data_IF_953923643788
#
_entry.id   IF_953923643788
#
_cell.length_a   1.000
_cell.length_b   1.000
_cell.length_c   1.000
_cell.angle_alpha   90.00
_cell.angle_beta   90.00
_cell.angle_gamma   90.00
#
_symmetry.space_group_name_H-M   'P 1'
#
loop_
_entity.id
_entity.type
_entity.pdbx_description
1 polymer ?
#
# COMPACT_ATOMS: atom_id res chain seq x y z
N UNK A 1 34.60 40.56 4.04
CA UNK A 1 34.71 39.15 3.23
C UNK A 1 33.37 37.99 3.59
N UNK A 2 32.18 38.28 2.83
CA UNK A 2 31.28 37.43 3.09
C UNK A 2 31.71 36.18 1.97
N UNK A 3 32.17 34.95 2.14
CA UNK A 3 32.02 33.80 1.13
C UNK A 3 30.62 33.28 1.24
N UNK A 4 30.10 33.11 0.33
CA UNK A 4 29.13 32.63 0.15
C UNK A 4 29.10 30.90 -0.31
N UNK A 5 28.94 30.24 0.31
CA UNK A 5 28.41 29.08 0.10
C UNK A 5 27.10 28.79 -0.80
N UNK A 6 27.95 28.27 -2.05
CA UNK A 6 27.20 27.85 -3.41
C UNK A 6 26.50 26.38 -2.92
N UNK A 7 25.31 26.29 -2.36
CA UNK A 7 24.63 24.95 -2.88
C UNK A 7 25.02 24.10 -3.90
N UNK A 8 25.24 22.98 -4.22
CA UNK A 8 25.68 22.31 -5.07
C UNK A 8 24.78 22.32 -6.17
N UNK A 9 25.78 22.25 -7.52
CA UNK A 9 25.10 21.88 -8.74
C UNK A 9 24.08 20.06 -8.37
N UNK A 10 23.36 20.43 -9.33
CA UNK A 10 22.78 18.95 -9.98
C UNK A 10 23.56 18.45 -10.77
N UNK A 11 23.92 17.47 -10.25
CA UNK A 11 24.70 15.94 -10.99
C UNK A 11 24.12 15.24 -12.72
N UNK A 12 24.42 16.23 -13.74
CA UNK A 12 23.82 16.11 -14.92
C UNK A 12 24.56 14.53 -15.34
N UNK A 13 24.52 13.98 -15.92
CA UNK A 13 25.07 12.72 -16.64
C UNK A 13 25.21 11.38 -16.07
N UNK A 14 24.85 10.74 -15.37
CA UNK A 14 24.53 9.69 -14.93
C UNK A 14 23.03 8.66 -15.82
N UNK A 15 22.93 7.65 -16.93
CA UNK A 15 21.78 7.28 -16.76
C UNK A 15 21.28 6.60 -14.89
N UNK A 16 20.09 7.66 -15.22
CA UNK A 16 19.29 7.35 -13.61
C UNK A 16 18.89 6.29 -13.44
N UNK A 17 19.46 4.88 -12.64
CA UNK A 17 18.51 3.92 -12.71
C UNK A 17 17.34 4.11 -12.48
N UNK A 18 16.30 3.27 -13.41
CA UNK A 18 14.74 3.51 -13.23
C UNK A 18 14.55 2.53 -11.86
N UNK A 19 13.76 3.37 -11.35
CA UNK A 19 12.31 2.62 -10.25
C UNK A 19 11.71 1.49 -10.66
N UNK A 20 11.90 0.28 -10.02
CA UNK A 20 10.35 -0.68 -10.13
C UNK A 20 8.77 -0.11 -9.81
N UNK A 21 8.72 0.61 -9.29
CA UNK A 21 7.94 1.14 -8.62
C UNK A 21 7.78 2.25 -8.14
N UNK A 22 6.60 3.08 -8.23
CA UNK A 22 6.37 4.32 -7.50
C UNK A 22 4.95 4.18 -6.39
N UNK A 23 5.11 4.85 -5.31
CA UNK A 23 4.34 5.04 -4.53
C UNK A 23 4.23 6.63 -4.06
N UNK A 24 2.59 6.89 -4.27
CA UNK A 24 2.05 7.88 -4.13
C UNK A 24 0.96 8.40 -3.34
N UNK A 25 1.45 9.42 -1.75
CA UNK A 25 0.62 9.30 -0.91
C UNK A 25 1.86 8.88 0.06
N UNK A 26 2.03 9.81 0.95
CA UNK A 26 3.29 9.08 2.08
C UNK A 26 2.66 9.53 3.44
N UNK A 27 1.44 8.95 3.86
CA UNK A 27 0.81 8.78 5.18
C UNK A 27 1.53 7.27 5.83
N UNK A 28 1.14 7.52 7.19
CA UNK A 28 1.37 6.51 7.50
C UNK A 28 2.02 5.01 7.00
N UNK A 29 0.59 4.59 6.31
CA UNK A 29 0.48 3.13 5.58
C UNK A 29 1.29 3.23 4.26
N UNK A 30 1.40 4.72 2.88
CA UNK A 30 2.28 4.56 2.43
C UNK A 30 3.87 4.75 2.56
N UNK A 31 4.09 5.45 3.45
CA UNK A 31 5.39 5.44 4.27
C UNK A 31 6.17 4.04 4.23
N UNK A 32 5.05 3.04 5.35
CA UNK A 32 5.27 1.92 5.59
C UNK A 32 5.08 1.30 4.55
N UNK A 33 4.85 1.14 3.32
CA UNK A 33 4.43 -0.20 2.36
C UNK A 33 5.85 0.23 1.14
N UNK A 34 6.03 1.61 1.24
CA UNK A 34 7.49 2.24 0.58
C UNK A 34 8.74 1.57 1.32
N UNK A 35 8.76 1.57 2.51
CA UNK A 35 9.98 1.10 3.02
C UNK A 35 10.03 -0.52 3.40
N UNK A 36 9.34 -1.30 3.21
CA UNK A 36 8.46 -2.43 2.93
C UNK A 36 9.25 -2.94 1.44
N UNK A 37 8.90 -2.43 0.24
CA UNK A 37 9.35 -2.42 -0.83
C UNK A 37 10.93 -2.39 -0.92
N UNK A 38 11.14 -1.84 -0.54
CA UNK A 38 12.18 -1.34 -0.58
C UNK A 38 13.51 -2.35 -0.04
N UNK A 39 12.98 -2.47 1.29
CA UNK A 39 13.54 -3.72 2.50
C UNK A 39 13.73 -5.27 1.39
N UNK A 40 12.46 -5.25 0.69
CA UNK A 40 12.30 -6.30 0.25
C UNK A 40 13.56 -6.59 -2.01
N UNK A 41 14.34 -5.37 -1.48
CA UNK A 41 15.14 -5.16 -2.30
C UNK A 41 14.82 -4.68 -3.83
N UNK A 42 13.86 -3.74 -4.20
CA UNK A 42 13.06 -3.30 -5.66
C UNK A 42 13.24 -1.62 -5.07
N UNK A 43 13.89 -0.96 -6.27
CA UNK A 43 13.96 0.70 -6.48
C UNK A 43 12.49 0.87 -6.02
N UNK A 44 12.19 2.33 -5.15
CA UNK A 44 10.96 2.92 -5.20
C UNK A 44 11.31 4.05 -5.39
N UNK A 45 10.23 4.85 -6.18
CA UNK A 45 10.16 6.22 -6.29
C UNK A 45 8.98 6.56 -5.32
N UNK A 46 8.95 7.26 -4.56
CA UNK A 46 8.24 8.35 -3.59
C UNK A 46 7.69 9.44 -4.03
N UNK A 47 6.91 9.94 -4.13
CA UNK A 47 5.83 11.29 -4.14
C UNK A 47 5.01 11.35 -3.07
N UNK A 48 4.74 12.91 -2.73
CA UNK A 48 3.30 12.99 -1.78
C UNK A 48 3.17 14.85 -2.85
N UNK A 49 1.69 14.76 -2.63
CA UNK A 49 1.43 16.38 -3.20
C UNK A 49 2.28 17.54 -2.55
N UNK A 50 2.12 17.05 -1.07
CA UNK A 50 3.02 18.35 0.16
C UNK A 50 4.32 17.83 0.00
N UNK A 51 5.28 18.04 -0.76
CA UNK A 51 6.66 18.16 -1.02
C UNK A 51 7.50 17.84 0.52
N UNK A 52 7.27 18.47 1.25
CA UNK A 52 7.74 18.78 2.55
C UNK A 52 7.46 17.16 3.11
N UNK A 53 6.85 16.51 2.60
CA UNK A 53 6.24 15.15 3.50
C UNK A 53 7.81 14.55 2.74
N UNK A 54 7.79 14.20 1.61
CA UNK A 54 8.95 13.46 1.03
C UNK A 54 10.13 13.76 1.79
N UNK A 55 10.88 15.04 1.52
CA UNK A 55 11.80 15.14 2.30
C UNK A 55 12.12 14.57 3.89
N UNK A 56 10.85 15.20 4.53
CA UNK A 56 10.78 14.46 6.17
C UNK A 56 10.65 13.06 6.15
N UNK A 57 10.20 12.20 4.86
CA UNK A 57 10.35 10.62 5.05
C UNK A 57 11.66 10.07 4.61
N UNK A 58 12.39 10.95 3.76
CA UNK A 58 14.12 10.61 3.27
C UNK A 58 14.53 10.62 4.79
N UNK A 59 14.49 11.48 5.17
CA UNK A 59 15.14 12.28 5.86
C UNK A 59 15.05 11.39 7.90
N UNK A 60 13.65 10.70 7.78
CA UNK A 60 13.59 9.94 8.99
C UNK A 60 13.77 8.65 8.87
N UNK A 61 13.91 7.98 7.66
CA UNK A 61 14.04 6.57 6.88
C UNK A 61 14.54 6.74 5.94
N UNK A 62 16.17 7.20 5.97
CA UNK A 62 17.04 7.23 4.93
C UNK A 62 17.35 5.74 4.06
N UNK A 63 17.03 5.17 2.93
CA UNK A 63 17.23 4.12 2.39
C UNK A 63 17.94 4.15 0.95
N UNK A 64 18.66 2.88 0.79
CA UNK A 64 19.52 3.18 -0.45
C UNK A 64 18.35 2.65 -1.68
N UNK A 65 17.42 2.56 -1.57
CA UNK A 65 16.60 2.13 -2.47
C UNK A 65 15.31 3.19 -3.21
N UNK A 66 15.17 3.96 -1.81
CA UNK A 66 13.98 5.01 -1.79
C UNK A 66 14.88 6.26 -2.34
N UNK A 67 13.83 6.39 -3.50
CA UNK A 67 14.05 8.16 -3.93
C UNK A 67 12.72 8.98 -3.65
N UNK A 68 13.08 10.58 -3.12
CA UNK A 68 12.44 11.34 -3.45
C UNK A 68 12.01 11.76 -5.03
N UNK A 69 10.30 12.17 -5.37
CA UNK A 69 10.04 12.81 -6.22
C UNK A 69 9.15 14.32 -6.27
N UNK A 70 9.29 15.00 -7.24
CA UNK A 70 8.86 16.28 -6.34
C UNK A 70 7.49 16.82 -7.32
N UNK A 71 7.54 16.17 -8.65
CA UNK A 71 6.17 16.33 -9.47
C UNK A 71 6.06 14.81 -9.80
N UNK A 72 4.66 14.28 -10.54
CA UNK A 72 4.01 13.08 -11.38
C UNK A 72 4.91 13.17 -12.37
N UNK A 73 4.96 14.20 -12.85
CA UNK A 73 6.28 13.44 -14.30
C UNK A 73 7.53 13.26 -14.10
N UNK A 74 8.18 13.67 -12.77
CA UNK A 74 9.21 13.13 -12.44
C UNK A 74 9.07 11.88 -11.55
N UNK A 75 7.73 11.65 -11.08
CA UNK A 75 7.94 10.28 -10.82
C UNK A 75 7.67 8.98 -11.72
N UNK A 76 7.20 9.53 -13.09
CA UNK A 76 6.93 8.29 -14.13
C UNK A 76 7.60 8.31 -14.92
N UNK A 77 9.05 9.56 -14.99
CA UNK A 77 9.97 9.34 -16.23
C UNK A 77 10.97 8.97 -15.39
N UNK A 78 10.62 8.69 -14.02
CA UNK A 78 11.66 7.71 -13.29
C UNK A 78 11.84 6.57 -12.81
N UNK A 79 10.48 5.73 -13.45
CA UNK A 79 10.02 4.15 -13.50
C UNK A 79 10.51 3.47 -15.02
N UNK A 80 10.67 2.07 -14.49
CA UNK A 80 10.77 1.17 -15.41
C UNK A 80 9.23 1.19 -16.08
N UNK A 81 9.56 0.49 -17.29
CA UNK A 81 8.34 -0.49 -18.23
C UNK A 81 8.01 -1.52 -17.78
N UNK A 82 6.70 -1.83 -17.96
CA UNK A 82 5.72 -1.18 -17.46
C UNK A 82 5.81 -0.56 -16.30
N UNK A 83 5.74 0.57 -16.13
CA UNK A 83 5.48 1.68 -15.05
C UNK A 83 4.30 1.41 -13.87
N UNK A 84 4.66 0.57 -12.80
CA UNK A 84 3.63 0.32 -11.97
C UNK A 84 4.14 1.70 -10.46
N UNK A 85 2.45 2.09 -10.35
CA UNK A 85 2.02 3.19 -9.51
C UNK A 85 1.32 2.91 -8.24
N UNK A 86 1.65 2.68 -6.88
CA UNK A 86 0.53 2.72 -6.01
C UNK A 86 -0.10 4.12 -5.01
N UNK A 87 -0.92 3.94 -5.34
CA UNK A 87 -1.48 5.01 -4.84
C UNK A 87 -2.27 4.57 -3.40
N UNK A 88 -1.57 5.31 -2.25
CA UNK A 88 -2.10 5.38 -1.01
C UNK A 88 -2.76 6.69 -0.10
N UNK A 89 -3.69 6.52 -1.00
CA UNK A 89 -4.28 7.96 -1.07
C UNK A 89 -5.68 8.16 -0.06
N UNK A 90 -6.79 8.96 0.29
CA UNK A 90 -7.80 8.71 0.39
C UNK A 90 -8.98 7.97 -0.71
N UNK A 91 -9.69 6.87 -0.08
CA UNK A 91 -10.13 6.68 -1.04
C UNK A 91 -11.18 7.85 -1.59
N UNK A 92 -12.42 7.40 -2.98
CA UNK A 92 -12.87 8.50 -3.43
C UNK A 92 -12.28 8.95 -4.75
N UNK A 93 -12.88 10.77 -4.39
CA UNK A 93 -12.16 11.85 -5.44
C UNK A 93 -10.59 12.31 -5.20
N UNK A 94 -10.10 11.79 -4.56
CA UNK A 94 -8.81 11.90 -4.53
C UNK A 94 -7.94 10.86 -5.53
N UNK A 95 -8.76 9.60 -5.37
CA UNK A 95 -8.22 8.37 -6.52
C UNK A 95 -8.35 9.20 -7.79
N UNK A 96 -9.70 9.56 -7.93
CA UNK A 96 -10.18 10.00 -8.96
C UNK A 96 -9.10 10.72 -9.67
N UNK A 97 -9.05 12.14 -8.86
CA UNK A 97 -8.19 13.52 -9.73
C UNK A 97 -6.81 12.59 -9.56
N UNK A 98 -6.16 11.86 -9.29
CA UNK A 98 -4.98 11.05 -9.45
C UNK A 98 -5.08 10.46 -10.84
N UNK A 99 -6.01 9.80 -10.92
CA UNK A 99 -6.37 8.81 -12.22
C UNK A 99 -6.27 10.03 -13.42
N UNK A 100 -6.92 10.92 -13.56
CA UNK A 100 -6.88 11.93 -14.22
C UNK A 100 -5.41 12.80 -14.60
N UNK A 101 -4.73 13.08 -13.31
CA UNK A 101 -3.28 13.73 -14.25
C UNK A 101 -2.51 12.51 -14.29
N UNK A 102 -2.49 11.21 -13.63
CA UNK A 102 -1.98 10.21 -14.22
C UNK A 102 -1.82 9.77 -15.37
N UNK A 103 -3.33 9.33 -16.02
CA UNK A 103 -3.72 9.22 -17.40
C UNK A 103 -2.55 9.71 -18.58
N UNK A 104 -2.20 11.24 -18.60
CA UNK A 104 -1.75 11.71 -20.01
C UNK A 104 -0.37 11.08 -20.01
N UNK A 105 0.09 10.98 -18.41
CA UNK A 105 1.57 10.40 -18.41
C UNK A 105 2.04 9.09 -18.87
N UNK A 106 1.30 8.03 -18.69
CA UNK A 106 1.24 6.98 -18.90
C UNK A 106 0.96 6.39 -20.37
N UNK A 107 1.43 4.99 -20.25
CA UNK A 107 1.83 4.68 -21.56
C UNK A 107 0.34 3.37 -21.63
N UNK A 108 0.52 2.51 -22.52
CA UNK A 108 -0.34 1.84 -22.56
C UNK A 108 0.73 0.07 -22.23
N UNK A 109 -0.02 -0.18 -21.49
CA UNK A 109 0.85 -1.34 -20.69
C UNK A 109 1.16 -0.97 -19.07
N UNK A 110 0.76 0.14 -18.74
CA UNK A 110 1.36 0.51 -17.80
C UNK A 110 0.42 0.21 -16.58
N UNK A 111 0.48 0.14 -15.37
CA UNK A 111 0.00 -0.13 -14.13
C UNK A 111 -0.52 0.67 -13.14
N UNK A 112 -1.68 1.19 -12.82
CA UNK A 112 -1.83 1.80 -11.38
C UNK A 112 -2.55 0.62 -10.33
N UNK A 113 -2.14 0.42 -8.85
CA UNK A 113 -2.68 -0.16 -8.12
C UNK A 113 -2.74 1.32 -7.23
N UNK A 114 -4.09 0.55 -7.33
CA UNK A 114 -5.15 1.40 -5.30
C UNK A 114 -5.08 0.75 -4.18
N UNK A 115 -4.16 0.86 -3.75
CA UNK A 115 -3.93 0.46 -2.08
C UNK A 115 -4.78 1.10 -1.30
N UNK A 116 -5.86 1.89 -1.34
CA UNK A 116 -6.52 2.19 -0.63
C UNK A 116 -8.01 1.83 0.04
N UNK A 117 -8.89 1.73 0.73
CA UNK A 117 -9.75 1.40 1.11
C UNK A 117 -10.96 2.14 0.19
N UNK A 118 -11.10 1.80 -0.83
CA UNK A 118 -11.56 2.21 -2.13
C UNK A 118 -12.69 1.00 -1.92
N UNK A 119 -14.22 1.92 -2.75
CA UNK A 119 -15.50 1.13 -2.71
C UNK A 119 -15.48 0.41 -3.58
N UNK A 120 -15.23 -1.12 -3.60
CA UNK A 120 -15.05 -2.07 -5.20
C UNK A 120 -16.03 -1.53 -6.38
N UNK A 121 -17.30 -0.65 -6.42
CA UNK A 121 -17.99 -0.01 -6.92
C UNK A 121 -17.14 0.93 -7.98
N UNK A 122 -16.68 1.72 -7.42
CA UNK A 122 -15.73 2.64 -7.57
C UNK A 122 -14.48 2.14 -8.74
N UNK A 123 -13.94 1.08 -8.02
CA UNK A 123 -12.56 0.26 -8.28
C UNK A 123 -13.05 -0.21 -9.86
N UNK A 124 -14.06 -1.22 -9.90
CA UNK A 124 -14.57 -1.32 -11.23
C UNK A 124 -14.57 0.03 -12.17
N UNK A 125 -15.88 0.92 -12.38
CA UNK A 125 -15.49 1.95 -13.03
C UNK A 125 -14.27 2.38 -13.24
N UNK A 126 -13.10 2.66 -12.25
CA UNK A 126 -11.70 2.89 -12.42
C UNK A 126 -11.52 1.92 -13.55
N UNK A 127 -11.74 0.58 -13.35
CA UNK A 127 -10.85 -0.48 -13.88
C UNK A 127 -11.49 -0.49 -15.74
N UNK A 128 -12.77 -0.39 -15.56
CA UNK A 128 -13.33 -0.30 -17.36
C UNK A 128 -12.78 0.84 -17.85
N UNK A 129 -12.91 1.94 -17.14
CA UNK A 129 -12.34 3.15 -17.90
C UNK A 129 -11.07 3.16 -18.58
N UNK A 130 -9.93 2.73 -17.43
CA UNK A 130 -8.72 2.57 -17.73
C UNK A 130 -8.55 1.59 -18.73
N UNK A 131 -9.07 0.43 -18.39
CA UNK A 131 -9.04 -0.79 -19.69
C UNK A 131 -9.26 -0.10 -21.10
N UNK A 132 -9.91 0.59 -21.53
CA UNK A 132 -10.53 1.47 -22.73
C UNK A 132 -8.97 2.32 -23.10
N UNK A 133 -8.41 2.87 -22.05
CA UNK A 133 -6.80 3.70 -22.46
C UNK A 133 -6.04 2.46 -22.71
N UNK A 134 -6.18 0.98 -22.45
CA UNK A 134 -4.84 0.51 -22.27
C UNK A 134 -3.64 0.37 -21.17
N UNK A 135 -4.41 0.88 -20.10
CA UNK A 135 -3.37 1.38 -18.96
C UNK A 135 -4.06 -0.18 -17.89
N UNK A 136 -3.76 -0.51 -17.15
CA UNK A 136 -3.78 -2.11 -16.15
C UNK A 136 -4.34 -0.91 -14.78
N UNK A 137 -5.49 -1.69 -13.93
CA UNK A 137 -5.80 -0.99 -12.98
C UNK A 137 -6.30 -2.29 -11.79
N UNK A 138 -5.34 -2.03 -10.61
CA UNK A 138 -5.56 -2.98 -9.72
C UNK A 138 -6.20 -2.49 -8.19
N UNK A 139 -7.45 -3.04 -7.93
CA UNK A 139 -7.79 -2.52 -6.95
C UNK A 139 -7.03 -3.79 -5.92
N UNK A 140 -6.17 -3.31 -4.79
CA UNK A 140 -5.43 -3.96 -3.97
C UNK A 140 -5.74 -3.72 -2.58
N UNK A 141 -6.68 -4.64 -2.04
CA UNK A 141 -7.06 -4.85 -0.67
C UNK A 141 -5.45 -5.19 0.14
N UNK A 142 -5.21 -4.01 1.34
CA UNK A 142 -3.75 -4.06 2.10
C UNK A 142 -4.28 -4.00 3.80
N UNK A 143 -3.98 -5.52 4.00
CA UNK A 143 -4.27 -5.52 6.06
C UNK A 143 -3.54 -6.15 6.69
N UNK A 144 -3.33 -5.30 8.01
CA UNK A 144 -2.38 -5.71 8.55
C UNK A 144 -2.39 -4.16 9.00
N UNK A 145 -2.73 -3.05 9.51
CA UNK A 145 -2.46 -1.91 9.49
C UNK A 145 -1.31 -1.52 9.47
N UNK A 146 -0.55 -0.37 10.21
CA UNK A 146 0.77 0.56 10.45
C UNK A 146 1.88 -0.89 10.22
N UNK A 147 2.02 -1.45 11.10
CA UNK A 147 2.74 -2.59 11.30
C UNK A 147 2.65 -3.53 10.20
N UNK A 148 1.62 -4.26 9.86
CA UNK A 148 1.49 -5.10 8.65
C UNK A 148 1.98 -4.42 7.37
N UNK A 149 1.09 -3.10 7.13
CA UNK A 149 1.99 -2.34 5.94
C UNK A 149 3.56 -2.06 5.92
N UNK A 150 4.11 -2.49 7.21
CA UNK A 150 5.91 -2.09 7.40
C UNK A 150 6.42 -3.65 7.22
N UNK A 151 5.88 -4.62 7.82
CA UNK A 151 6.31 -5.55 7.98
C UNK A 151 6.12 -6.85 6.99
N UNK A 152 4.59 -7.01 6.55
CA UNK A 152 3.95 -8.05 5.81
C UNK A 152 2.78 -7.85 5.98
N UNK A 153 1.83 -7.07 4.79
CA UNK A 153 0.44 -7.03 4.64
C UNK A 153 0.18 -8.46 4.19
N UNK A 154 -1.44 -8.44 4.54
CA UNK A 154 -2.17 -9.58 3.52
C UNK A 154 -2.52 -8.53 2.72
N UNK A 155 -2.21 -9.48 1.58
CA UNK A 155 -2.63 -8.60 0.33
C UNK A 155 -3.65 -9.40 -0.72
N UNK A 156 -4.71 -8.27 -0.88
CA UNK A 156 -5.70 -8.88 -2.02
C UNK A 156 -5.98 -8.08 -3.42
N UNK A 157 -4.95 -8.92 -4.36
CA UNK A 157 -4.99 -8.62 -5.76
C UNK A 157 -6.09 -8.30 -6.48
N UNK A 158 -6.96 -7.52 -7.44
CA UNK A 158 -7.74 -7.34 -8.36
C UNK A 158 -7.79 -6.64 -9.23
N UNK A 159 -7.68 -7.51 -10.59
CA UNK A 159 -7.52 -6.74 -11.71
C UNK A 159 -7.23 -7.49 -12.88
N UNK A 160 -6.53 -6.86 -13.89
CA UNK A 160 -5.98 -8.10 -15.18
C UNK A 160 -5.63 -9.22 -14.55
N UNK A 161 -5.45 -10.38 -14.77
CA UNK A 161 -5.06 -11.60 -14.49
C UNK A 161 -3.81 -11.38 -15.49
N UNK A 162 -3.40 -11.36 -16.69
CA UNK A 162 -1.94 -10.95 -17.50
C UNK A 162 -1.49 -10.24 -16.56
N UNK A 163 -1.75 -8.68 -16.60
CA UNK A 163 -1.23 -7.61 -16.03
C UNK A 163 -0.61 -7.85 -14.44
N UNK A 164 -1.68 -9.09 -13.72
CA UNK A 164 -0.92 -9.14 -12.14
C UNK A 164 0.24 -9.64 -12.38
N UNK A 165 1.03 -10.68 -13.44
CA UNK A 165 2.29 -11.35 -13.22
C UNK A 165 3.31 -10.39 -13.29
N UNK A 166 3.01 -9.02 -13.57
CA UNK A 166 4.11 -7.60 -13.75
C UNK A 166 3.89 -7.18 -11.87
N UNK A 167 2.77 -7.24 -11.35
CA UNK A 167 3.25 -6.74 -9.98
C UNK A 167 3.30 -8.21 -9.09
N UNK A 168 2.77 -9.01 -9.46
CA UNK A 168 2.73 -10.18 -8.21
C UNK A 168 4.42 -10.48 -7.77
N UNK A 169 5.35 -10.52 -8.56
CA UNK A 169 7.09 -10.74 -7.39
C UNK A 169 7.19 -9.79 -6.56
N UNK A 170 6.67 -8.17 -6.58
CA UNK A 170 6.57 -7.74 -5.79
C UNK A 170 5.58 -7.82 -4.25
N UNK A 171 4.36 -7.99 -4.44
CA UNK A 171 2.87 -8.30 -3.74
C UNK A 171 3.72 -9.15 -3.01
N UNK A 172 3.80 -10.25 -3.58
CA UNK A 172 4.10 -11.63 -2.79
C UNK A 172 5.27 -11.34 -1.76
N UNK A 173 6.61 -10.55 -2.30
CA UNK A 173 7.69 -10.12 -1.80
C UNK A 173 7.19 -9.62 -0.38
N UNK A 174 6.51 -8.25 -0.28
CA UNK A 174 6.28 -7.86 0.50
C UNK A 174 5.42 -8.14 1.53
N UNK A 175 4.60 -9.37 1.43
CA UNK A 175 3.31 -9.95 1.89
C UNK A 175 4.26 -10.86 2.94
N UNK A 176 2.85 -10.80 4.15
CA UNK A 176 3.31 -11.96 5.29
C UNK A 176 3.17 -13.04 4.89
N UNK A 177 3.95 -14.21 5.62
CA UNK A 177 4.27 -15.27 5.25
C UNK A 177 3.75 -16.56 6.72
N UNK A 178 2.84 -17.02 6.12
CA UNK A 178 2.72 -18.01 6.61
C UNK A 178 3.09 -19.60 6.73
N UNK A 179 4.07 -20.17 7.21
CA UNK A 179 5.21 -21.21 6.54
C UNK A 179 5.59 -21.44 5.44
N UNK A 180 6.17 -20.11 5.02
CA UNK A 180 6.99 -19.76 3.97
C UNK A 180 5.72 -19.11 3.15
N UNK A 181 4.46 -19.34 3.01
CA UNK A 181 3.50 -18.90 1.90
C UNK A 181 3.39 -17.51 1.42
N UNK A 182 3.77 -16.75 0.71
CA UNK A 182 2.95 -15.17 1.07
C UNK A 182 1.68 -14.90 0.93
N UNK A 183 0.81 -14.47 2.10
CA UNK A 183 -0.10 -14.14 2.12
C UNK A 183 -0.68 -12.91 1.10
N UNK A 184 -0.93 -13.32 -0.31
CA UNK A 184 -0.64 -12.81 -1.62
C UNK A 184 -1.51 -13.54 -2.47
N UNK A 185 -3.04 -13.51 -2.78
CA UNK A 185 -3.86 -14.29 -3.87
C UNK A 185 -4.47 -12.97 -4.79
N UNK A 186 -3.94 -13.48 -6.06
CA UNK A 186 -4.74 -13.35 -7.32
C UNK A 186 -6.46 -13.46 -6.46
N UNK A 187 -7.47 -11.94 -6.66
CA UNK A 187 -8.82 -12.77 -6.60
C UNK A 187 -9.69 -12.59 -7.49
N UNK A 188 -9.78 -12.08 -8.64
CA UNK A 188 -10.43 -12.16 -9.48
C UNK A 188 -10.11 -10.35 -10.49
N UNK A 189 -11.07 -10.41 -11.63
CA UNK A 189 -10.89 -9.35 -12.18
C UNK A 189 -11.73 -8.26 -11.58
N UNK A 190 -10.71 -6.85 -11.93
CA UNK A 190 -11.74 -5.36 -11.76
C UNK A 190 -11.85 -5.23 -10.01
N UNK A 191 -12.90 -4.62 -9.58
CA UNK A 191 -13.20 -4.27 -7.95
C UNK A 191 -12.97 -5.85 -7.28
N UNK A 192 -12.31 -6.77 -7.72
CA UNK A 192 -12.45 -8.04 -6.89
C UNK A 192 -11.77 -8.10 -5.50
N UNK A 193 -10.67 -7.19 -5.95
CA UNK A 193 -10.00 -7.05 -4.52
C UNK A 193 -10.52 -6.44 -3.55
N UNK A 194 -10.47 -5.73 -3.67
CA UNK A 194 -11.48 -3.98 -3.01
C UNK A 194 -12.83 -5.21 -2.16
N UNK A 195 -13.47 -5.96 -3.24
CA UNK A 195 -14.56 -6.29 -2.76
C UNK A 195 -14.46 -7.61 -1.59
N UNK A 196 -13.22 -8.27 -1.38
CA UNK A 196 -13.05 -9.72 -0.67
C UNK A 196 -12.29 -8.53 0.61
N UNK A 197 -12.02 -7.13 0.66
CA UNK A 197 -10.83 -6.58 1.70
C UNK A 197 -12.00 -5.98 2.16
N UNK A 198 -12.97 -5.52 1.75
CA UNK A 198 -14.54 -4.87 2.21
C UNK A 198 -15.22 -6.23 3.56
N UNK A 199 -15.13 -7.34 2.26
CA UNK A 199 -15.67 -8.66 3.31
C UNK A 199 -15.31 -8.92 4.66
N UNK A 200 -13.55 -8.89 4.63
CA UNK A 200 -12.91 -9.16 5.28
C UNK A 200 -12.68 -8.01 6.57
N UNK A 201 -12.71 -6.95 5.98
CA UNK A 201 -13.12 -5.69 7.08
C UNK A 201 -14.39 -5.96 7.80
N UNK A 202 -15.41 -6.29 7.33
CA UNK A 202 -16.74 -6.86 7.76
C UNK A 202 -16.94 -8.34 8.76
N UNK A 203 -15.97 -9.13 8.62
CA UNK A 203 -15.58 -9.94 9.45
C UNK A 203 -14.99 -9.43 10.71
N UNK A 204 -13.95 -9.05 10.55
CA UNK A 204 -12.93 -7.98 11.52
C UNK A 204 -13.86 -7.35 12.57
N UNK A 205 -14.86 -6.67 11.88
CA UNK A 205 -15.40 -5.98 13.22
C UNK A 205 -16.75 -6.97 13.80
N UNK A 206 -17.17 -7.74 13.46
CA UNK A 206 -17.62 -8.56 14.20
C UNK A 206 -16.86 -9.27 15.07
N UNK A 207 -15.89 -9.87 14.79
CA UNK A 207 -15.06 -10.60 15.87
C UNK A 207 -14.45 -9.91 16.79
N UNK A 208 -14.28 -8.29 16.68
CA UNK A 208 -13.75 -7.28 17.70
C UNK A 208 -15.09 -7.28 19.18
N UNK A 209 -16.32 -7.00 17.94
CA UNK A 209 -17.24 -6.67 18.96
C UNK A 209 -17.46 -7.83 19.81
N UNK A 210 -17.04 -9.40 19.04
CA UNK A 210 -17.70 -10.29 20.17
C UNK A 210 -16.23 -10.40 20.93
N UNK A 211 -15.48 -9.97 20.52
CA UNK A 211 -14.40 -10.10 21.99
C UNK A 211 -14.83 -8.65 22.99
N UNK A 212 -15.22 -7.56 22.70
CA UNK A 212 -15.78 -6.57 23.60
C UNK A 212 -16.71 -6.85 24.45
N UNK A 213 -17.55 -7.65 24.20
CA UNK A 213 -19.05 -8.41 24.61
C UNK A 213 -18.56 -9.11 26.00
N UNK A 214 -17.79 -9.97 25.05
CA UNK A 214 -16.72 -11.30 26.06
C UNK A 214 -16.36 -10.31 26.83
N UNK A 215 -15.66 -9.40 27.26
CA UNK A 215 -14.68 -8.53 27.73
C UNK A 215 -16.12 -8.58 28.77
N UNK A 216 -16.93 -7.61 28.45
CA UNK A 216 -18.29 -6.77 29.47
C UNK A 216 -18.70 -7.85 30.30
N UNK A 217 -19.31 -8.75 29.61
CA UNK A 217 -19.96 -9.63 30.21
C UNK A 217 -18.94 -10.59 31.25
N UNK A 218 -17.80 -10.83 31.40
CA UNK A 218 -16.72 -11.52 32.29
C UNK A 218 -16.90 -10.43 33.43
N UNK A 219 -16.40 -9.03 32.70
CA UNK A 219 -16.16 -8.25 33.45
C UNK A 219 -17.26 -7.78 34.45
N UNK A 220 -18.62 -7.36 34.21
CA UNK A 220 -19.69 -6.67 34.42
C UNK A 220 -20.97 -8.12 35.22
N UNK A 221 -20.99 -9.12 34.50
CA UNK A 221 -21.73 -10.06 34.90
C UNK A 221 -20.66 -11.26 35.77
N UNK A 222 -19.64 -11.83 35.60
CA UNK A 222 -18.91 -12.29 36.13
C UNK A 222 -18.06 -12.14 37.27
N UNK A 223 -18.07 -10.63 37.55
CA UNK A 223 -17.08 -9.99 38.66
C UNK A 223 -15.84 -10.30 38.46
N UNK A 224 -15.38 -9.97 37.04
CA UNK A 224 -13.43 -10.77 36.80
C UNK A 224 -12.78 -9.10 37.22
N UNK A 225 -11.85 -9.00 37.72
CA UNK A 225 -11.08 -8.49 38.17
C UNK A 225 -10.11 -8.11 36.50
N UNK A 226 -9.13 -6.61 36.76
CA UNK A 226 -8.30 -6.80 35.45
C UNK A 226 -7.59 -7.92 35.24
N UNK A 227 -6.82 -8.62 36.38
CA UNK A 227 -5.63 -9.39 36.05
C UNK A 227 -6.40 -10.95 35.87
N UNK A 228 -7.56 -10.97 36.40
CA UNK A 228 -8.38 -12.29 35.71
C UNK A 228 -8.39 -12.09 34.57
N UNK A 229 -8.79 -10.95 33.77
CA UNK A 229 -9.62 -10.49 32.06
C UNK A 229 -8.08 -11.04 31.40
N UNK A 230 -6.51 -10.44 32.44
CA UNK A 230 -6.23 -10.53 31.04
C UNK A 230 -5.55 -11.63 31.46
N UNK A 231 -5.48 -12.72 32.46
CA UNK A 231 -4.91 -14.12 32.50
C UNK A 231 -5.52 -14.76 31.40
N UNK A 232 -7.40 -14.68 31.78
CA UNK A 232 -8.41 -15.13 30.88
C UNK A 232 -7.99 -15.11 28.97
N UNK A 233 -7.82 -13.85 28.72
CA UNK A 233 -7.82 -13.60 26.91
C UNK A 233 -5.99 -13.83 27.15
N UNK A 234 -5.28 -13.85 27.39
CA UNK A 234 -3.84 -14.78 27.01
C UNK A 234 -3.74 -16.08 27.23
N UNK A 235 -4.72 -16.92 28.12
CA UNK A 235 -5.21 -17.93 27.88
C UNK A 235 -5.56 -18.40 26.57
N UNK A 236 -6.67 -17.63 26.29
CA UNK A 236 -7.55 -17.78 24.75
C UNK A 236 -7.22 -17.85 23.93
N UNK A 237 -6.00 -16.85 23.82
CA UNK A 237 -4.74 -16.44 22.60
C UNK A 237 -3.82 -17.56 22.25
N UNK A 238 -3.93 -18.22 23.51
CA UNK A 238 -2.77 -20.02 22.77
C UNK A 238 -3.20 -20.88 22.14
N UNK A 239 -4.78 -21.05 22.09
CA UNK A 239 -5.72 -21.69 21.56
C UNK A 239 -5.90 -21.42 20.12
N UNK A 240 -7.25 -22.25 19.59
CA UNK A 240 -7.65 -22.53 18.27
C UNK A 240 -7.71 -20.92 17.65
N UNK A 241 -7.60 -19.51 18.50
CA UNK A 241 -8.28 -18.19 18.61
C UNK A 241 -6.63 -17.65 18.24
N UNK A 242 -5.82 -18.35 17.91
CA UNK A 242 -4.14 -17.30 18.14
C UNK A 242 -3.97 -16.46 16.39
#
# INVERSE_FOLDING_TARGET
MFSGIILGKKQLGGSLMKQNIGVIGLSVMGSNLALNIADNGFKVAVFNRTTTVVDKMLEEHPHKNVVGRYSLQELIDGLEKPRKVVLMVKAGFAVDSLIEQLTPLLEKGDIIIDGGNSFFKDTQRRYDLLLEKGINYFGVGVSGGEEGARFGPALMPGGDEKAYEEIRPILEAIAAKVNGVPCCSYTSTGGAGHYVKMVHNGIEYGDMQLISEAYKVLKHLGGFTNEELQETFEEWNKGELE
#
